data_IF_368373730224
#
_entry.id   IF_368373730224
#
_cell.length_a   1.000
_cell.length_b   1.000
_cell.length_c   1.000
_cell.angle_alpha   90.00
_cell.angle_beta   90.00
_cell.angle_gamma   90.00
#
_symmetry.space_group_name_H-M   'P 1'
#
loop_
_entity.id
_entity.type
_entity.pdbx_description
1 polymer ?
#
# COMPACT_ATOMS: atom_id res chain seq x y z
N UNK A 1 -8.64 -16.09 -2.70
CA UNK A 1 -8.46 -14.62 -2.36
C UNK A 1 -8.01 -15.25 -0.41
N UNK A 2 -8.74 -16.33 0.03
CA UNK A 2 -9.04 -17.01 1.45
C UNK A 2 -7.94 -17.00 1.76
N UNK A 3 -6.45 -17.73 1.24
CA UNK A 3 -5.49 -18.09 1.74
C UNK A 3 -4.71 -17.07 2.36
N UNK A 4 -4.52 -16.13 1.23
CA UNK A 4 -3.77 -14.70 1.09
C UNK A 4 -4.46 -13.74 2.63
N UNK A 5 -5.31 -13.86 2.83
CA UNK A 5 -6.25 -13.23 3.70
C UNK A 5 -5.71 -13.60 5.03
N UNK A 6 -6.08 -14.80 5.28
CA UNK A 6 -5.91 -15.88 6.36
C UNK A 6 -4.03 -15.65 6.81
N UNK A 7 -3.42 -15.66 5.82
CA UNK A 7 -1.92 -15.93 6.21
C UNK A 7 -1.63 -13.62 6.43
N UNK A 8 -2.41 -13.42 5.87
CA UNK A 8 -2.67 -11.98 6.18
C UNK A 8 -3.12 -11.32 7.55
N UNK A 9 -3.99 -11.90 7.59
CA UNK A 9 -4.77 -11.69 9.01
C UNK A 9 -3.70 -11.88 9.95
N UNK A 10 -3.54 -13.28 9.96
CA UNK A 10 -2.60 -14.51 11.37
C UNK A 10 -1.74 -13.61 11.64
N UNK A 11 -0.88 -13.20 10.26
CA UNK A 11 0.38 -12.48 10.77
C UNK A 11 0.11 -10.86 11.37
N UNK A 12 -0.32 -10.37 10.28
CA UNK A 12 -1.18 -9.00 12.09
C UNK A 12 -1.47 -8.84 12.83
N UNK A 13 -2.48 -10.25 13.31
CA UNK A 13 -2.85 -10.62 14.86
C UNK A 13 -1.85 -10.93 15.86
N UNK A 14 -0.62 -11.63 15.23
CA UNK A 14 0.89 -12.12 15.08
C UNK A 14 1.48 -10.57 15.71
N UNK A 15 1.70 -10.24 15.00
CA UNK A 15 2.12 -8.75 14.76
C UNK A 15 1.40 -7.88 16.04
N UNK A 16 0.56 -7.46 16.07
CA UNK A 16 -0.60 -6.79 17.56
C UNK A 16 -0.13 -7.50 18.30
N UNK A 17 0.23 -8.92 18.88
CA UNK A 17 0.35 -9.48 20.24
C UNK A 17 1.72 -9.04 20.28
N UNK A 18 3.07 -9.42 20.07
CA UNK A 18 4.40 -8.95 19.63
C UNK A 18 4.48 -7.62 20.03
N UNK A 19 4.03 -6.33 19.10
CA UNK A 19 4.04 -5.16 19.17
C UNK A 19 3.68 -4.75 20.98
N UNK A 20 2.55 -5.44 21.63
CA UNK A 20 1.89 -5.12 22.72
C UNK A 20 2.93 -5.90 23.74
N UNK A 21 3.16 -6.99 23.38
CA UNK A 21 4.32 -7.64 24.22
C UNK A 21 5.20 -7.06 24.79
N UNK A 22 6.24 -7.01 23.74
CA UNK A 22 7.42 -6.62 23.63
C UNK A 22 7.88 -5.26 23.36
N UNK A 23 7.28 -4.27 22.95
CA UNK A 23 6.71 -3.04 22.49
C UNK A 23 7.82 -3.66 21.22
N UNK A 24 8.01 -4.25 20.04
CA UNK A 24 8.93 -4.30 18.87
C UNK A 24 8.20 -3.61 17.78
N UNK A 25 8.67 -3.80 16.96
CA UNK A 25 7.58 -3.03 15.49
C UNK A 25 7.54 -4.03 14.18
N UNK A 26 8.43 -5.57 14.76
CA UNK A 26 8.34 -6.60 13.34
C UNK A 26 8.78 -5.61 12.14
N UNK A 27 9.26 -4.30 12.16
CA UNK A 27 9.79 -3.59 11.04
C UNK A 27 8.42 -3.22 10.04
N UNK A 28 7.50 -3.11 10.26
CA UNK A 28 6.11 -2.97 9.69
C UNK A 28 5.11 -3.89 9.94
N UNK A 29 3.95 -3.82 10.73
CA UNK A 29 3.47 -4.89 10.89
C UNK A 29 2.35 -5.53 9.48
N UNK A 30 2.65 -5.02 8.29
CA UNK A 30 2.04 -5.33 7.40
C UNK A 30 3.31 -6.08 6.40
N UNK A 31 4.77 -5.73 6.22
CA UNK A 31 5.71 -6.17 5.69
C UNK A 31 5.99 -7.61 5.62
N UNK A 32 5.60 -8.49 6.75
CA UNK A 32 6.01 -9.63 7.53
C UNK A 32 4.84 -10.49 6.53
N UNK A 33 3.69 -9.76 7.00
CA UNK A 33 2.66 -11.14 6.72
C UNK A 33 2.81 -10.72 5.04
N UNK A 34 2.45 -9.84 4.48
CA UNK A 34 2.54 -9.60 3.05
C UNK A 34 3.36 -10.21 2.31
N UNK A 35 4.81 -10.23 2.86
CA UNK A 35 6.12 -11.05 2.32
C UNK A 35 6.10 -12.12 2.23
N UNK A 36 5.33 -12.97 3.21
CA UNK A 36 4.74 -14.36 3.33
C UNK A 36 3.70 -14.17 1.73
N UNK A 37 2.76 -13.81 1.64
CA UNK A 37 1.96 -13.54 0.38
C UNK A 37 2.40 -13.79 -0.75
N UNK A 38 3.61 -11.99 -1.04
CA UNK A 38 4.69 -12.40 -2.11
C UNK A 38 5.52 -13.40 -2.29
N UNK A 39 6.20 -13.89 -1.65
CA UNK A 39 6.95 -15.64 -1.46
C UNK A 39 6.50 -16.65 -1.94
N UNK A 40 5.00 -16.32 -2.01
CA UNK A 40 4.46 -17.72 -2.49
C UNK A 40 4.06 -18.39 -3.63
N UNK A 41 3.57 -16.66 -3.98
CA UNK A 41 2.90 -15.93 -5.56
C UNK A 41 3.87 -15.78 -6.34
N UNK A 42 5.78 -15.13 -6.23
CA UNK A 42 6.14 -15.20 -7.04
C UNK A 42 7.88 -15.12 -5.78
N UNK A 43 8.38 -16.60 -6.19
CA UNK A 43 9.74 -16.92 -5.73
C UNK A 43 11.00 -15.90 -5.77
N UNK A 44 10.64 -15.35 -6.88
CA UNK A 44 11.97 -14.23 -7.30
C UNK A 44 11.46 -12.86 -6.03
N UNK A 45 10.16 -12.40 -5.73
CA UNK A 45 10.16 -11.66 -4.83
C UNK A 45 11.05 -11.92 -3.64
N UNK A 46 11.39 -13.24 -2.96
CA UNK A 46 12.12 -13.51 -1.99
C UNK A 46 13.99 -12.89 -2.07
N UNK A 47 14.59 -13.14 -3.12
CA UNK A 47 15.77 -12.68 -3.19
C UNK A 47 15.51 -10.99 -3.81
N UNK A 48 14.48 -10.43 -4.44
CA UNK A 48 14.22 -9.35 -4.63
C UNK A 48 14.29 -8.41 -3.40
N UNK A 49 13.21 -8.61 -2.26
CA UNK A 49 13.05 -8.23 -0.89
C UNK A 49 14.06 -8.23 -0.25
N UNK A 50 15.14 -9.32 0.27
CA UNK A 50 16.46 -9.82 0.64
C UNK A 50 17.22 -8.26 0.05
N UNK A 51 17.44 -8.28 -0.99
CA UNK A 51 18.33 -7.20 -1.55
C UNK A 51 17.75 -5.52 -1.64
N UNK A 52 16.63 -5.26 -1.36
CA UNK A 52 15.53 -4.05 -1.11
C UNK A 52 15.73 -4.20 0.04
N UNK A 53 15.63 -4.70 1.13
CA UNK A 53 16.05 -4.55 2.41
C UNK A 53 17.90 -3.87 2.59
N UNK A 54 18.54 -4.65 2.33
CA UNK A 54 20.14 -4.57 2.65
C UNK A 54 19.86 -3.02 1.91
N UNK A 55 19.88 -2.90 0.39
CA UNK A 55 19.96 -1.61 -0.02
C UNK A 55 19.62 -0.44 0.72
N UNK A 56 18.10 -0.74 0.92
CA UNK A 56 17.79 0.48 1.38
C UNK A 56 18.16 0.88 2.81
N UNK A 57 18.54 -0.02 3.74
CA UNK A 57 19.01 -0.11 5.08
C UNK A 57 20.42 0.55 5.08
N UNK A 58 21.42 0.51 3.96
CA UNK A 58 22.54 0.62 3.44
C UNK A 58 22.09 2.69 3.24
N UNK A 59 21.48 2.31 2.48
CA UNK A 59 21.25 3.78 1.72
C UNK A 59 21.26 4.95 2.88
N UNK A 60 20.02 4.23 3.50
CA UNK A 60 19.40 4.70 4.86
C UNK A 60 21.12 5.67 5.88
N UNK A 61 21.83 4.33 5.91
CA UNK A 61 23.41 5.00 6.69
C UNK A 61 23.98 5.62 5.70
N UNK A 62 24.12 5.98 4.84
CA UNK A 62 24.66 7.30 3.50
C UNK A 62 23.80 8.33 3.66
N UNK A 63 22.48 8.10 3.32
CA UNK A 63 21.99 9.41 3.67
C UNK A 63 21.84 10.09 4.87
N UNK A 64 21.79 9.90 6.30
CA UNK A 64 21.70 10.56 7.15
C UNK A 64 23.02 10.44 7.99
N UNK A 65 24.24 10.56 6.87
CA UNK A 65 25.76 10.57 7.09
C UNK A 65 26.09 11.63 6.72
N UNK A 66 25.08 12.01 5.31
CA UNK A 66 25.73 13.19 4.44
C UNK A 66 24.34 13.91 4.26
N UNK A 67 23.39 14.32 4.59
CA UNK A 67 21.83 14.74 4.74
C UNK A 67 21.32 15.26 6.15
N UNK A 68 20.78 15.85 5.83
CA UNK A 68 19.62 16.56 7.38
C UNK A 68 18.62 16.12 6.84
N UNK A 69 18.05 14.54 6.06
CA UNK A 69 16.74 13.87 6.36
C UNK A 69 16.42 13.01 7.28
N UNK A 70 15.01 13.50 7.80
CA UNK A 70 14.58 12.71 9.03
C UNK A 70 13.03 12.51 9.00
N UNK A 71 12.77 11.22 9.86
CA UNK A 71 11.66 11.58 9.86
C UNK A 71 10.90 10.90 8.60
N UNK A 72 9.68 11.56 8.23
CA UNK A 72 9.15 11.13 7.09
C UNK A 72 9.90 10.60 5.32
N UNK A 73 10.48 12.40 5.20
CA UNK A 73 11.68 11.99 4.00
C UNK A 73 12.01 10.73 3.77
N UNK A 74 12.52 10.37 5.30
CA UNK A 74 13.61 9.09 5.22
C UNK A 74 13.26 7.85 5.16
N UNK A 75 12.13 7.97 6.02
CA UNK A 75 10.95 6.93 5.19
C UNK A 75 10.57 6.54 3.82
N UNK A 76 10.54 7.91 2.94
CA UNK A 76 10.33 8.21 1.59
C UNK A 76 11.48 7.57 0.66
N UNK A 77 12.62 8.09 1.12
CA UNK A 77 14.14 7.70 0.59
C UNK A 77 14.28 6.40 0.50
N UNK A 78 13.82 5.50 1.54
CA UNK A 78 14.13 4.16 2.02
C UNK A 78 13.13 3.20 0.78
N UNK A 79 11.99 3.78 0.93
CA UNK A 79 11.29 2.91 -0.46
C UNK A 79 11.02 3.41 -1.66
N UNK A 80 11.93 4.26 -1.65
CA UNK A 80 12.42 4.71 -3.60
C UNK A 80 13.81 3.88 -3.61
N UNK A 81 14.87 3.66 -2.85
CA UNK A 81 16.16 3.08 -2.92
C UNK A 81 15.22 1.65 -3.35
N UNK A 82 14.59 0.72 -1.82
CA UNK A 82 13.86 -0.34 -2.08
C UNK A 82 13.30 -0.36 -3.47
N UNK A 83 12.44 0.28 -4.18
CA UNK A 83 12.25 0.05 -5.24
C UNK A 83 13.02 -0.07 -6.08
N UNK A 84 14.27 1.20 -6.28
CA UNK A 84 14.72 1.60 -7.79
C UNK A 84 15.80 0.28 -7.94
N UNK A 85 16.59 -0.31 -6.78
CA UNK A 85 17.49 -1.42 -6.82
C UNK A 85 17.33 -2.45 -7.05
N UNK A 86 16.05 -2.90 -6.69
CA UNK A 86 15.95 -4.77 -7.29
C UNK A 86 15.42 -4.67 -8.49
N UNK A 87 14.81 -3.31 -9.07
CA UNK A 87 14.13 -3.28 -10.71
C UNK A 87 15.73 -3.19 -11.53
N UNK A 88 16.66 -2.33 -10.85
CA UNK A 88 17.78 -2.21 -11.93
C UNK A 88 18.52 -3.35 -11.93
N UNK A 89 18.49 -3.96 -10.69
CA UNK A 89 19.58 -5.68 -10.63
C UNK A 89 18.45 -6.19 -12.02
N UNK A 90 17.13 -7.09 -11.19
CA UNK A 90 16.29 -8.14 -12.37
C UNK A 90 15.79 -7.31 -13.81
N UNK A 91 15.76 -5.87 -13.50
CA UNK A 91 15.35 -5.99 -14.91
C UNK A 91 16.88 -5.68 -15.91
N UNK A 92 18.28 -5.10 -15.28
CA UNK A 92 19.60 -5.25 -15.97
C UNK A 92 19.65 -7.09 -16.29
N UNK A 93 19.36 -7.85 -15.44
CA UNK A 93 19.88 -9.28 -15.62
C UNK A 93 18.47 -9.99 -16.82
N UNK A 94 17.38 -9.13 -17.18
CA UNK A 94 16.12 -9.61 -18.07
C UNK A 94 16.50 -9.05 -19.34
N UNK A 95 17.36 -7.57 -19.25
CA UNK A 95 17.76 -7.07 -20.70
C UNK A 95 19.03 -7.82 -21.13
N UNK A 96 19.76 -8.56 -20.21
CA UNK A 96 20.99 -9.17 -20.36
C UNK A 96 20.63 -10.30 -20.53
N UNK A 97 19.83 -11.21 -20.89
CA UNK A 97 18.67 -12.57 -21.34
C UNK A 97 18.95 -13.31 -20.23
N UNK A 98 19.17 -13.41 -18.97
CA UNK A 98 19.20 -14.28 -18.27
C UNK A 98 17.31 -14.94 -17.84
N UNK A 99 17.21 -16.21 -17.80
CA UNK A 99 16.11 -16.56 -18.11
C UNK A 99 15.23 -16.94 -16.68
N UNK A 100 13.95 -16.35 -16.67
CA UNK A 100 13.35 -16.55 -15.08
C UNK A 100 13.59 -15.76 -14.17
N UNK A 101 14.24 -14.64 -14.37
CA UNK A 101 14.04 -13.40 -14.02
C UNK A 101 13.37 -12.36 -13.71
N UNK A 102 12.10 -12.38 -14.78
CA UNK A 102 11.12 -11.39 -14.59
C UNK A 102 10.26 -11.37 -13.26
N UNK A 103 10.25 -9.73 -12.90
CA UNK A 103 9.26 -9.36 -11.68
C UNK A 103 7.82 -9.31 -11.68
N UNK A 104 7.07 -10.36 -11.41
CA UNK A 104 5.65 -9.73 -11.70
C UNK A 104 5.37 -8.97 -10.82
N UNK A 105 4.45 -8.29 -11.91
CA UNK A 105 3.37 -6.91 -11.40
C UNK A 105 3.55 -7.20 -9.53
N UNK A 106 3.11 -8.00 -8.95
CA UNK A 106 2.29 -8.37 -8.00
C UNK A 106 3.64 -7.83 -6.85
N UNK A 107 4.79 -8.67 -7.33
CA UNK A 107 5.97 -8.62 -6.77
C UNK A 107 6.76 -7.19 -6.61
N UNK A 108 6.56 -6.53 -7.65
CA UNK A 108 6.90 -5.39 -7.84
C UNK A 108 6.29 -4.44 -7.22
N UNK A 109 4.53 -4.21 -7.16
CA UNK A 109 3.92 -3.40 -5.80
C UNK A 109 4.23 -3.51 -4.90
N UNK A 110 5.08 -4.63 -4.10
CA UNK A 110 5.25 -5.80 -2.46
C UNK A 110 6.23 -4.65 -2.68
N UNK A 111 7.46 -4.14 -3.35
CA UNK A 111 9.03 -3.75 -3.39
C UNK A 111 9.30 -2.83 -2.82
N UNK A 112 7.90 -2.23 -2.34
CA UNK A 112 8.12 -0.51 -1.46
C UNK A 112 8.06 -1.18 0.10
N UNK A 113 7.82 -1.80 0.40
CA UNK A 113 7.66 -2.86 1.75
C UNK A 113 9.16 -3.27 1.61
N UNK A 114 9.90 -3.55 1.40
CA UNK A 114 11.51 -3.89 1.93
C UNK A 114 12.20 -2.66 2.48
N UNK A 115 11.49 -1.31 1.74
CA UNK A 115 12.22 -0.28 2.35
C UNK A 115 11.25 0.44 3.38
N UNK A 116 10.47 0.05 4.02
CA UNK A 116 9.87 0.28 5.20
C UNK A 116 10.29 -0.43 5.97
N UNK A 117 10.57 -1.57 5.79
CA UNK A 117 11.21 -2.72 6.54
C UNK A 117 12.72 -2.00 7.12
N UNK A 118 13.80 -1.95 6.16
CA UNK A 118 14.85 -1.18 6.59
C UNK A 118 14.45 0.24 7.31
N UNK A 119 13.77 1.14 7.06
CA UNK A 119 13.38 1.96 7.80
C UNK A 119 13.59 1.77 9.28
N UNK A 120 12.34 0.68 9.69
CA UNK A 120 11.86 0.76 10.99
C UNK A 120 12.57 -0.09 11.95
N UNK A 121 13.81 -1.06 11.11
CA UNK A 121 15.24 -1.68 10.94
C UNK A 121 16.04 -0.37 11.67
N UNK A 122 16.11 0.00 11.23
CA UNK A 122 16.94 1.31 11.29
C UNK A 122 16.60 2.51 12.78
N UNK A 123 15.39 2.55 12.48
CA UNK A 123 14.86 3.12 13.53
C UNK A 123 14.65 2.32 15.04
N UNK A 124 15.38 1.07 15.33
CA UNK A 124 15.57 0.45 16.47
C UNK A 124 17.12 0.33 16.84
N UNK A 125 16.75 0.70 18.39
CA UNK A 125 18.04 0.08 19.00
C UNK A 125 18.95 -1.00 18.67
N UNK A 126 20.25 -1.34 18.80
CA UNK A 126 20.63 -2.43 18.38
C UNK A 126 20.64 -3.49 19.08
N UNK A 127 20.43 -3.49 20.16
CA UNK A 127 20.05 -5.04 20.83
C UNK A 127 18.42 -5.35 20.26
N UNK A 128 17.42 -4.61 20.48
CA UNK A 128 16.38 -4.64 20.02
C UNK A 128 15.61 -5.04 18.27
N UNK A 129 16.75 -5.14 17.67
CA UNK A 129 16.96 -4.85 16.46
C UNK A 129 17.22 -6.45 15.57
N UNK A 130 17.95 -6.89 17.14
CA UNK A 130 18.44 -8.69 16.47
C UNK A 130 16.73 -9.12 16.78
N UNK A 131 16.41 -9.12 17.85
CA UNK A 131 14.98 -9.55 18.44
C UNK A 131 14.02 -9.69 17.38
N UNK A 132 13.85 -8.02 16.78
CA UNK A 132 12.80 -7.99 15.88
C UNK A 132 12.84 -8.10 14.35
N UNK A 133 14.45 -8.90 13.99
CA UNK A 133 14.61 -9.90 12.67
C UNK A 133 14.14 -10.97 13.19
N UNK A 134 14.95 -11.74 14.03
CA UNK A 134 14.42 -12.83 14.32
C UNK A 134 12.67 -13.08 14.25
N UNK A 135 12.21 -12.42 15.28
CA UNK A 135 10.77 -12.81 15.00
C UNK A 135 10.27 -12.16 13.91
N UNK A 136 10.67 -11.76 13.11
CA UNK A 136 10.07 -11.32 11.81
C UNK A 136 10.23 -12.59 10.95
N UNK A 137 11.72 -13.18 11.06
CA UNK A 137 12.27 -14.29 9.87
C UNK A 137 11.64 -15.56 10.58
N UNK A 138 11.09 -15.75 11.59
CA UNK A 138 10.39 -16.69 12.31
C UNK A 138 8.57 -16.95 11.94
N UNK A 139 8.32 -15.20 11.80
CA UNK A 139 6.54 -15.33 11.75
C UNK A 139 6.80 -15.50 9.98
N UNK A 140 7.56 -15.00 9.12
CA UNK A 140 7.53 -15.36 7.98
C UNK A 140 7.78 -16.61 7.40
N UNK A 141 8.70 -17.19 7.96
CA UNK A 141 8.94 -18.72 8.18
C UNK A 141 7.47 -19.72 8.11
N UNK A 142 6.95 -19.58 9.52
CA UNK A 142 6.01 -19.55 9.67
C UNK A 142 4.37 -19.46 8.62
N UNK A 143 4.42 -18.42 8.79
CA UNK A 143 2.93 -18.21 7.85
C UNK A 143 3.95 -18.66 5.69
N UNK A 144 5.02 -18.43 5.16
CA UNK A 144 5.27 -19.35 4.66
C UNK A 144 5.02 -20.66 4.59
N UNK A 145 5.35 -21.15 5.21
CA UNK A 145 5.23 -22.96 5.88
C UNK A 145 3.82 -22.96 6.07
N UNK A 146 2.93 -22.05 6.76
CA UNK A 146 1.49 -22.73 6.55
C UNK A 146 0.87 -22.14 5.27
N UNK A 147 1.18 -21.09 3.96
CA UNK A 147 0.70 -20.68 2.82
C UNK A 147 0.87 -21.85 2.10
N UNK A 148 2.17 -22.94 1.94
CA UNK A 148 2.45 -23.87 1.06
C UNK A 148 1.42 -24.95 2.07
N UNK A 149 1.23 -25.02 3.17
CA UNK A 149 0.33 -26.11 3.72
C UNK A 149 -1.24 -26.11 3.50
N UNK A 150 -1.52 -25.01 2.94
CA UNK A 150 -2.96 -24.69 2.47
C UNK A 150 -3.25 -24.94 0.97
N UNK A 151 -2.12 -24.35 0.47
CA UNK A 151 -2.24 -24.44 -0.84
C UNK A 151 -2.07 -25.36 -1.38
N UNK A 152 -3.12 -26.65 -1.61
CA UNK A 152 -2.79 -27.98 -2.18
C UNK A 152 -3.44 -28.44 -3.20
N UNK A 153 -3.44 -29.40 -3.35
CA UNK A 153 -4.65 -29.97 -4.64
C UNK A 153 -6.14 -30.32 -3.85
N UNK A 154 -5.76 -31.14 -2.72
CA UNK A 154 -6.89 -31.22 -2.01
C UNK A 154 -7.94 -30.41 -1.18
N UNK A 155 -7.44 -29.03 -1.09
CA UNK A 155 -7.79 -27.57 -0.01
C UNK A 155 -8.16 -26.66 -1.66
N UNK A 156 -8.20 -27.25 -2.86
CA UNK A 156 -8.68 -26.14 -4.03
C UNK A 156 -10.02 -26.44 -4.20
N UNK A 157 -10.83 -27.26 -4.24
CA UNK A 157 -12.17 -26.94 -4.20
C UNK A 157 -12.60 -26.51 -3.47
N UNK A 158 -12.05 -25.99 -2.06
CA UNK A 158 -12.76 -25.40 -1.09
C UNK A 158 -12.46 -24.43 -0.58
N UNK A 159 -11.02 -23.61 -1.25
CA UNK A 159 -10.63 -22.50 -0.65
C UNK A 159 -9.91 -21.66 -1.88
N UNK A 160 -9.99 -22.76 -3.17
CA UNK A 160 -9.56 -22.10 -4.20
C UNK A 160 -10.67 -21.16 -4.97
N UNK A 161 -11.65 -21.46 -5.07
CA UNK A 161 -13.07 -21.40 -5.77
C UNK A 161 -14.31 -20.65 -5.21
N UNK A 162 -14.12 -20.37 -3.91
CA UNK A 162 -15.13 -19.57 -3.05
C UNK A 162 -14.88 -18.34 -3.37
N UNK A 163 -14.05 -17.89 -3.79
CA UNK A 163 -13.52 -16.60 -4.13
C UNK A 163 -12.60 -16.49 -4.75
N UNK A 164 -12.70 -15.44 -6.00
CA UNK A 164 -11.60 -15.04 -6.49
C UNK A 164 -10.44 -15.22 -6.30
N UNK A 165 -8.97 -16.34 -7.28
CA UNK A 165 -7.91 -16.86 -7.03
C UNK A 165 -7.09 -15.91 -6.91
N UNK A 166 -5.94 -16.52 -5.46
CA UNK A 166 -4.56 -15.67 -5.75
C UNK A 166 -3.42 -16.39 -5.60
N UNK A 167 -3.10 -17.02 -4.50
CA UNK A 167 -2.34 -17.92 -4.18
C UNK A 167 -3.08 -19.07 -4.69
N UNK A 168 -3.94 -19.51 -5.58
CA UNK A 168 -4.45 -20.54 -6.40
C UNK A 168 -4.59 -20.18 -8.08
N UNK A 169 -4.04 -18.99 -8.09
CA UNK A 169 -4.64 -18.55 -9.29
C UNK A 169 -3.31 -18.87 -10.16
N UNK A 170 -3.12 -18.33 -11.78
CA UNK A 170 -2.63 -18.99 -12.65
C UNK A 170 -1.11 -18.16 -12.61
N UNK A 171 -1.07 -16.63 -12.17
CA UNK A 171 0.50 -16.17 -11.97
C UNK A 171 1.00 -16.52 -10.25
N UNK A 172 0.53 -17.38 -9.47
CA UNK A 172 1.24 -17.83 -8.41
C UNK A 172 2.41 -19.61 -8.55
N UNK A 173 3.56 -18.98 -7.67
CA UNK A 173 4.36 -19.79 -7.92
C UNK A 173 4.40 -21.01 -7.68
N UNK A 174 3.34 -21.25 -6.49
CA UNK A 174 3.29 -21.84 -5.14
C UNK A 174 2.16 -23.08 -5.71
N UNK A 175 1.15 -21.81 -6.59
CA UNK A 175 0.25 -22.99 -6.91
C UNK A 175 0.87 -24.02 -8.22
N UNK A 176 1.11 -23.51 -9.22
CA UNK A 176 1.74 -24.08 -10.02
C UNK A 176 2.94 -25.46 -9.47
N UNK A 177 3.75 -25.09 -8.67
CA UNK A 177 4.28 -25.85 -8.08
C UNK A 177 3.91 -27.64 -7.11
N UNK A 178 2.29 -26.61 -6.64
CA UNK A 178 1.51 -28.07 -6.01
C UNK A 178 0.57 -28.29 -7.07
N UNK A 179 0.96 -28.42 -8.63
CA UNK A 179 -0.48 -28.66 -9.27
C UNK A 179 -2.00 -27.96 -8.57
N UNK A 180 -1.83 -27.45 -8.30
CA UNK A 180 -3.35 -26.66 -7.73
C UNK A 180 -4.00 -25.51 -8.81
N UNK A 181 -3.18 -24.92 -9.45
CA UNK A 181 -3.82 -24.11 -10.50
C UNK A 181 -5.11 -23.93 -10.74
N UNK A 182 -5.77 -22.58 -10.46
CA UNK A 182 -7.17 -22.39 -10.83
C UNK A 182 -7.40 -21.37 -12.10
N UNK A 183 -7.79 -21.52 -13.22
CA UNK A 183 -7.77 -20.32 -14.12
C UNK A 183 -8.73 -19.01 -13.52
N UNK A 184 -7.98 -18.38 -13.73
CA UNK A 184 -8.95 -16.47 -13.32
C UNK A 184 -8.84 -16.35 -14.88
N UNK A 185 -10.30 -16.22 -15.13
CA UNK A 185 -10.23 -15.64 -16.47
C UNK A 185 -10.45 -14.02 -16.58
N UNK A 186 -8.91 -13.66 -15.89
CA UNK A 186 -8.55 -12.43 -15.72
C UNK A 186 -7.50 -12.40 -16.97
N UNK A 187 -7.73 -10.84 -17.65
CA UNK A 187 -6.68 -10.61 -18.67
C UNK A 187 -5.91 -9.81 -17.82
N UNK A 188 -4.77 -9.60 -17.77
CA UNK A 188 -3.58 -8.84 -17.38
C UNK A 188 -3.82 -7.31 -17.61
N UNK A 189 -3.40 -5.91 -16.91
CA UNK A 189 -3.50 -4.98 -17.19
C UNK A 189 -2.38 -4.69 -17.94
N UNK A 190 -2.25 -4.70 -19.28
CA UNK A 190 -1.16 -4.23 -20.49
C UNK A 190 -0.42 -3.13 -19.90
N UNK A 191 0.03 -3.02 -18.58
CA UNK A 191 0.35 -1.29 -17.82
C UNK A 191 2.04 -1.74 -17.84
N UNK A 192 2.79 -1.32 -18.76
CA UNK A 192 4.07 -1.03 -18.42
C UNK A 192 4.90 -0.92 -17.43
N UNK A 193 5.72 -1.71 -17.15
CA UNK A 193 6.17 -1.29 -15.26
C UNK A 193 6.81 0.20 -14.86
N UNK A 194 7.49 0.58 -16.06
CA UNK A 194 8.08 1.46 -16.02
C UNK A 194 7.06 3.22 -15.77
N UNK A 195 5.71 2.69 -16.16
CA UNK A 195 4.27 3.48 -16.18
C UNK A 195 3.74 3.69 -14.58
N UNK A 196 3.69 2.34 -13.91
CA UNK A 196 3.39 1.91 -12.76
C UNK A 196 4.21 2.86 -11.87
N UNK A 197 5.65 2.71 -12.15
CA UNK A 197 6.96 3.06 -11.68
C UNK A 197 6.42 4.74 -11.33
N UNK A 198 6.50 5.13 -12.40
CA UNK A 198 6.28 6.73 -12.96
C UNK A 198 4.82 7.20 -11.68
N UNK A 199 4.10 6.34 -11.74
CA UNK A 199 2.84 6.74 -11.27
C UNK A 199 2.49 6.71 -9.68
N UNK A 200 3.53 6.16 -9.17
CA UNK A 200 4.27 5.67 -7.56
C UNK A 200 4.79 6.58 -7.04
N UNK A 201 5.53 6.99 -8.31
CA UNK A 201 6.59 7.98 -7.71
C UNK A 201 6.26 9.65 -8.21
N UNK A 202 5.41 9.72 -8.76
CA UNK A 202 4.55 10.86 -9.09
C UNK A 202 3.41 11.28 -7.71
N UNK A 203 3.08 10.07 -7.53
CA UNK A 203 2.29 9.79 -6.18
C UNK A 203 2.90 10.30 -4.85
N UNK A 204 4.30 9.70 -4.46
CA UNK A 204 5.14 10.49 -3.58
C UNK A 204 5.17 11.59 -3.40
N UNK A 205 5.79 12.60 -4.70
CA UNK A 205 5.93 13.54 -5.10
C UNK A 205 4.29 14.68 -4.67
N UNK A 206 3.48 14.32 -4.89
CA UNK A 206 2.70 15.27 -5.13
C UNK A 206 1.96 14.75 -3.46
N UNK A 207 2.15 13.56 -2.74
CA UNK A 207 1.83 13.28 -1.40
C UNK A 207 2.90 14.45 -0.40
N UNK A 208 4.23 14.20 -0.53
CA UNK A 208 4.96 15.26 -0.07
C UNK A 208 4.78 16.54 -0.38
N UNK A 209 4.76 16.78 -1.54
CA UNK A 209 4.43 17.94 -2.25
C UNK A 209 3.65 18.90 -1.39
N UNK A 210 2.05 18.06 -0.96
CA UNK A 210 1.13 18.40 -0.53
C UNK A 210 0.94 18.45 1.02
N UNK A 211 2.01 18.11 2.03
CA UNK A 211 2.70 18.09 3.22
C UNK A 211 3.26 19.08 3.33
N UNK A 212 4.20 19.46 2.60
CA UNK A 212 5.69 20.14 2.73
C UNK A 212 4.57 21.81 2.51
N UNK A 213 3.87 21.78 1.40
CA UNK A 213 2.85 23.32 1.49
C UNK A 213 1.84 23.61 2.12
N UNK A 214 1.26 22.26 2.47
CA UNK A 214 -0.04 22.75 3.02
C UNK A 214 0.08 22.26 5.17
N UNK A 215 0.70 21.03 5.28
CA UNK A 215 0.39 20.46 6.22
C UNK A 215 0.07 19.56 6.04
N UNK A 216 -0.66 19.52 5.21
CA UNK A 216 -2.10 18.23 4.71
C UNK A 216 -1.79 17.31 4.68
N UNK A 217 -1.92 15.88 5.01
CA UNK A 217 -1.82 14.18 4.56
C UNK A 217 -2.85 13.77 3.55
N UNK A 218 -2.11 13.67 2.70
CA UNK A 218 -3.14 12.82 1.47
C UNK A 218 -3.75 11.27 2.04
N UNK A 219 -4.47 10.72 1.80
CA UNK A 219 -4.74 9.51 2.09
C UNK A 219 -4.25 8.26 1.93
N UNK A 220 -3.12 8.23 2.41
CA UNK A 220 -2.18 7.03 1.89
C UNK A 220 -0.91 7.96 0.57
N UNK A 221 0.78 7.40 0.73
CA UNK A 221 1.31 8.02 -0.17
C UNK A 221 1.64 7.29 -1.55
N UNK A 222 1.27 5.96 -1.53
CA UNK A 222 0.89 4.27 -2.51
C UNK A 222 -0.74 4.41 -2.60
N UNK A 223 -1.23 4.90 -1.87
CA UNK A 223 -3.04 4.14 -2.40
C UNK A 223 -3.77 5.19 -3.50
N UNK A 224 -3.48 6.13 -3.72
CA UNK A 224 -4.00 7.17 -4.63
C UNK A 224 -3.55 6.91 -6.18
N UNK A 225 -2.53 6.29 -6.51
CA UNK A 225 -2.54 5.57 -7.78
C UNK A 225 -2.67 4.42 -7.82
N UNK A 226 -2.21 3.62 -6.75
CA UNK A 226 -2.51 2.43 -7.02
C UNK A 226 -4.28 2.09 -7.42
N UNK A 227 -5.03 2.95 -6.62
CA UNK A 227 -6.23 2.96 -6.28
C UNK A 227 -6.94 3.57 -8.11
N UNK A 228 -6.16 4.06 -8.51
CA UNK A 228 -6.55 4.90 -9.74
C UNK A 228 -6.02 3.41 -10.97
N UNK A 229 -5.16 2.93 -10.52
CA UNK A 229 -4.93 1.88 -11.48
C UNK A 229 -5.84 0.93 -11.62
N UNK A 230 -6.01 0.43 -10.90
CA UNK A 230 -6.83 -0.62 -10.21
C UNK A 230 -8.53 0.12 -10.59
N UNK A 231 -8.98 1.44 -10.89
CA UNK A 231 -10.07 1.79 -11.16
C UNK A 231 -10.45 1.56 -12.84
N UNK A 232 -9.30 1.76 -13.35
CA UNK A 232 -8.96 1.27 -14.83
C UNK A 232 -8.61 -0.06 -15.17
N UNK A 233 -8.99 -0.60 -13.82
CA UNK A 233 -9.01 -2.52 -14.10
C UNK A 233 -10.46 -2.62 -14.25
N UNK A 234 -11.35 -2.20 -13.09
CA UNK A 234 -12.64 -2.67 -12.80
C UNK A 234 -13.20 -1.15 -12.12
N UNK A 235 -14.02 -1.14 -12.93
CA UNK A 235 -15.32 -0.20 -12.15
C UNK A 235 -15.96 -0.34 -10.86
N UNK A 236 -15.37 -1.88 -10.12
CA UNK A 236 -16.07 -2.22 -8.66
C UNK A 236 -15.31 -1.50 -7.53
N UNK A 237 -14.09 -1.31 -7.90
CA UNK A 237 -12.98 -1.44 -7.25
C UNK A 237 -12.93 0.12 -6.55
N UNK A 238 -13.42 0.91 -6.96
CA UNK A 238 -13.72 2.44 -6.36
C UNK A 238 -15.11 2.66 -5.54
N UNK A 239 -15.96 1.97 -5.66
CA UNK A 239 -17.13 1.51 -4.71
C UNK A 239 -16.94 0.72 -3.45
N UNK A 240 -16.04 -0.44 -3.95
CA UNK A 240 -15.49 -0.90 -2.98
C UNK A 240 -14.82 -0.80 -1.86
N UNK A 241 -13.83 0.08 -2.48
CA UNK A 241 -12.61 1.15 -1.72
C UNK A 241 -13.16 1.94 -0.46
N UNK A 242 -14.49 2.70 -0.95
CA UNK A 242 -15.24 3.64 -0.63
C UNK A 242 -16.32 3.18 0.54
N UNK A 243 -16.74 2.19 -0.16
CA UNK A 243 -17.79 1.55 1.26
C UNK A 243 -16.72 1.12 2.27
N UNK A 244 -15.79 -0.16 1.90
CA UNK A 244 -14.81 -0.39 2.76
C UNK A 244 -14.05 0.36 4.16
N UNK A 245 -13.48 1.58 3.19
CA UNK A 245 -13.03 2.78 4.26
C UNK A 245 -14.51 3.73 5.11
N UNK A 246 -15.38 3.73 4.53
CA UNK A 246 -16.38 4.38 5.52
C UNK A 246 -16.41 2.80 6.81
N UNK A 247 -16.96 1.85 6.56
CA UNK A 247 -16.92 0.54 7.34
C UNK A 247 -15.84 0.28 8.37
N UNK A 248 -14.63 0.34 8.02
CA UNK A 248 -13.80 0.05 8.82
C UNK A 248 -13.49 1.11 9.55
N UNK A 249 -13.29 2.30 8.63
CA UNK A 249 -13.41 3.90 10.05
C UNK A 249 -14.42 3.76 11.13
N UNK A 250 -15.30 3.37 10.82
CA UNK A 250 -16.24 3.25 11.83
C UNK A 250 -15.98 2.29 12.84
N UNK A 251 -15.18 0.86 12.55
CA UNK A 251 -15.10 0.21 13.36
C UNK A 251 -14.05 0.54 14.17
N UNK A 252 -12.59 1.03 13.19
CA UNK A 252 -11.81 1.21 14.40
C UNK A 252 -11.72 2.55 14.85
N UNK A 253 -12.55 3.36 15.11
CA UNK A 253 -12.98 4.50 15.56
C UNK A 253 -14.07 4.04 16.71
N UNK A 254 -14.87 2.89 16.92
CA UNK A 254 -15.32 2.13 17.75
C UNK A 254 -14.58 1.77 18.84
N UNK A 255 -13.36 0.64 18.02
CA UNK A 255 -12.51 0.13 19.04
C UNK A 255 -11.53 0.77 19.18
N UNK A 256 -10.90 1.68 19.22
CA UNK A 256 -10.27 2.98 19.36
C UNK A 256 -11.17 3.28 20.80
N UNK A 257 -11.94 3.47 20.75
CA UNK A 257 -13.25 4.50 21.74
C UNK A 257 -13.41 3.60 23.09
N UNK A 258 -13.37 2.40 22.61
CA UNK A 258 -13.26 0.95 23.84
C UNK A 258 -11.98 0.67 24.70
N UNK A 259 -11.06 0.62 23.58
CA UNK A 259 -10.01 -0.16 24.11
C UNK A 259 -8.48 0.76 24.31
N UNK A 260 -8.63 2.08 23.87
CA UNK A 260 -7.68 2.76 23.67
C UNK A 260 -6.54 2.63 22.89
N UNK A 261 -6.49 1.55 21.89
CA UNK A 261 -5.44 0.78 21.15
C UNK A 261 -5.00 2.31 20.28
N UNK A 262 -3.87 2.83 20.07
CA UNK A 262 -3.23 3.43 19.11
C UNK A 262 -1.99 2.94 18.41
N UNK A 263 -1.78 3.79 17.88
CA UNK A 263 -0.80 3.73 16.81
C UNK A 263 -0.83 2.43 15.78
N UNK A 264 0.66 1.50 16.14
CA UNK A 264 0.94 0.75 14.99
C UNK A 264 -0.18 -0.70 15.15
N UNK A 265 -0.86 -0.60 16.93
CA UNK A 265 -1.99 -1.13 16.81
C UNK A 265 -2.77 -1.45 16.08
N UNK A 266 -3.27 0.21 16.24
CA UNK A 266 -4.68 0.56 15.52
C UNK A 266 -4.88 0.53 13.97
N UNK A 267 -3.57 0.74 13.54
CA UNK A 267 -3.24 0.68 12.22
C UNK A 267 -3.41 -1.46 11.63
N UNK A 268 -3.38 -2.51 12.24
CA UNK A 268 -2.81 -3.91 12.27
C UNK A 268 -4.57 -3.81 12.43
N UNK A 269 -5.18 -3.91 13.94
CA UNK A 269 -6.61 -3.95 13.46
C UNK A 269 -7.39 -3.59 12.60
N UNK A 270 -7.06 -2.10 12.10
CA UNK A 270 -8.15 -1.48 10.72
C UNK A 270 -7.51 -2.35 9.47
N UNK A 271 -6.61 -3.04 9.60
CA UNK A 271 -6.04 -4.11 8.03
C UNK A 271 -6.75 -5.27 8.26
N UNK A 272 -6.69 -5.92 9.51
CA UNK A 272 -7.28 -6.77 9.63
C UNK A 272 -9.03 -7.16 9.40
N UNK A 273 -9.52 -5.71 10.15
CA UNK A 273 -10.74 -5.56 9.73
C UNK A 273 -10.87 -5.40 8.14
N UNK A 274 -10.14 -4.97 7.61
CA UNK A 274 -10.67 -4.61 6.02
C UNK A 274 -10.30 -5.71 5.68
N UNK A 275 -9.51 -6.62 5.58
CA UNK A 275 -9.45 -8.29 5.27
C UNK A 275 -10.49 -9.03 5.50
N UNK A 276 -10.71 -9.16 6.55
CA UNK A 276 -12.17 -10.04 6.95
C UNK A 276 -13.59 -9.40 6.67
N UNK A 277 -13.59 -7.70 6.45
CA UNK A 277 -14.38 -7.28 5.89
C UNK A 277 -14.51 -7.78 3.96
N UNK A 278 -13.54 -8.18 2.98
CA UNK A 278 -13.75 -7.94 1.75
C UNK A 278 -13.67 -9.42 1.53
N UNK A 279 -13.81 -10.48 2.11
CA UNK A 279 -13.75 -11.86 1.99
C UNK A 279 -15.23 -11.88 1.82
N UNK A 280 -16.38 -12.04 2.38
CA UNK A 280 -17.36 -12.25 1.92
C UNK A 280 -17.69 -11.26 1.34
N UNK A 281 -17.37 -9.60 0.91
CA UNK A 281 -17.55 -9.13 -0.51
C UNK A 281 -17.14 -9.93 -1.65
N UNK A 282 -15.95 -10.53 -1.43
CA UNK A 282 -15.48 -11.12 -2.73
C UNK A 282 -16.46 -12.41 -3.14
N UNK A 283 -17.17 -12.72 -2.19
CA UNK A 283 -17.84 -14.29 -2.15
C UNK A 283 -19.61 -13.20 -3.10
N UNK A 284 -19.70 -11.97 -3.27
CA UNK A 284 -21.06 -11.32 -3.26
C UNK A 284 -21.23 -10.53 -4.27
N UNK A 285 -19.99 -9.80 -4.65
CA UNK A 285 -19.70 -9.09 -5.30
C UNK A 285 -18.87 -9.71 -6.65
N UNK A 286 -19.71 -9.19 -8.05
CA UNK A 286 -18.89 -9.42 -9.23
C UNK A 286 -17.38 -9.02 -9.24
N UNK A 287 -16.68 -9.14 -8.27
CA UNK A 287 -15.74 -8.81 -8.78
C UNK A 287 -14.60 -10.36 -9.19
N UNK A 288 -14.34 -10.11 -10.43
CA UNK A 288 -13.06 -10.79 -11.33
C UNK A 288 -11.53 -10.93 -10.71
N UNK A 289 -11.21 -9.97 -9.77
CA UNK A 289 -9.86 -10.30 -9.39
C UNK A 289 -9.78 -10.02 -7.87
N UNK A 290 -9.02 -11.25 -7.68
CA UNK A 290 -8.87 -12.14 -5.80
C UNK A 290 -7.90 -10.36 -5.37
N UNK A 291 -6.83 -10.09 -6.47
CA UNK A 291 -5.36 -9.40 -5.98
C UNK A 291 -5.45 -7.74 -5.74
N UNK A 292 -7.10 -7.52 -6.65
CA UNK A 292 -6.92 -6.21 -6.46
C UNK A 292 -8.03 -5.69 -5.24
N UNK A 293 -8.75 -6.73 -5.45
CA UNK A 293 -9.78 -6.94 -4.06
C UNK A 293 -8.78 -6.98 -2.80
N UNK A 294 -8.16 -7.87 -2.79
CA UNK A 294 -7.04 -7.71 -1.62
C UNK A 294 -6.12 -6.51 -0.97
N UNK A 295 -5.67 -5.58 -1.87
CA UNK A 295 -5.33 -4.89 -1.84
C UNK A 295 -6.18 -3.35 -2.01
N UNK A 296 -7.14 -3.57 -2.28
CA UNK A 296 -8.51 -2.62 -1.97
C UNK A 296 -8.53 -2.66 -0.50
N UNK A 297 -8.91 -4.08 -0.24
CA UNK A 297 -8.82 -4.18 1.66
C UNK A 297 -7.62 -3.89 2.08
N UNK A 298 -6.85 -3.45 1.66
CA UNK A 298 -5.56 -2.92 2.52
C UNK A 298 -5.61 -1.40 2.16
N UNK A 299 -5.01 -0.96 0.86
CA UNK A 299 -5.73 0.23 1.30
C UNK A 299 -6.57 1.30 1.82
N UNK A 300 -8.00 0.54 1.57
CA UNK A 300 -9.26 1.29 2.63
C UNK A 300 -8.67 0.82 4.15
N UNK A 301 -8.26 -0.28 4.46
CA UNK A 301 -7.38 -0.31 5.83
C UNK A 301 -7.28 0.59 6.23
N UNK A 302 -5.77 0.90 5.67
CA UNK A 302 -4.98 2.05 5.86
C UNK A 302 -5.46 3.14 5.52
N UNK A 303 -6.17 3.53 4.37
CA UNK A 303 -7.07 4.93 4.59
C UNK A 303 -7.55 5.19 5.60
N UNK A 304 -8.77 3.99 6.48
CA UNK A 304 -9.59 4.31 7.57
C UNK A 304 -8.07 4.40 8.01
N UNK A 305 -7.53 4.23 8.50
CA UNK A 305 -6.49 4.66 10.18
C UNK A 305 -5.76 6.45 9.79
N UNK A 306 -5.50 6.41 8.32
CA UNK A 306 -5.08 7.36 7.98
C UNK A 306 -6.08 8.33 8.53
N UNK A 307 -7.10 8.41 7.86
CA UNK A 307 -8.14 9.21 7.70
C UNK A 307 -8.89 9.26 9.48
N UNK A 308 -8.98 8.21 10.24
CA UNK A 308 -9.08 8.32 11.80
C UNK A 308 -8.00 9.58 12.53
N UNK A 309 -6.47 9.26 12.21
CA UNK A 309 -5.44 9.55 12.83
C UNK A 309 -5.32 11.63 12.34
N UNK A 310 -5.82 11.53 11.95
CA UNK A 310 -6.07 13.27 10.54
C UNK A 310 -6.77 14.04 12.33
N UNK A 311 -6.62 15.34 12.51
CA UNK A 311 -7.22 16.34 12.91
C UNK A 311 -8.87 16.58 12.48
N UNK A 312 -9.75 16.17 13.31
CA UNK A 312 -10.93 16.81 12.90
C UNK A 312 -10.88 17.94 11.61
N UNK A 313 -10.53 19.15 12.29
CA UNK A 313 -10.58 20.00 10.97
C UNK A 313 -9.91 19.50 10.04
N UNK A 314 -8.73 19.05 9.27
CA UNK A 314 -7.92 19.05 8.73
C UNK A 314 -8.55 17.68 7.73
N UNK A 315 -9.46 16.74 8.42
CA UNK A 315 -9.57 16.21 7.49
C UNK A 315 -10.59 16.07 6.64
N UNK A 316 -11.72 16.77 6.26
CA UNK A 316 -12.68 17.15 4.46
C UNK A 316 -11.60 17.59 3.62
N UNK A 317 -10.78 18.71 4.15
CA UNK A 317 -9.78 19.33 3.09
C UNK A 317 -8.55 18.46 2.80
N UNK A 318 -8.11 17.09 3.76
CA UNK A 318 -7.49 15.84 3.34
C UNK A 318 -8.35 14.67 2.17
N UNK A 319 -9.64 14.43 2.91
CA UNK A 319 -10.60 13.80 1.84
C UNK A 319 -10.58 14.69 -0.13
N UNK A 320 -10.89 15.77 0.48
CA UNK A 320 -11.23 16.45 -1.11
C UNK A 320 -10.01 16.67 -1.62
N UNK A 321 -9.00 16.89 -1.66
CA UNK A 321 -7.17 16.91 -1.70
C UNK A 321 -6.86 15.34 -2.57
N UNK A 322 -7.76 14.31 -1.80
CA UNK A 322 -6.67 12.89 -2.17
C UNK A 322 -7.83 12.55 -2.76
N UNK A 323 -9.46 13.00 -3.43
CA UNK A 323 -10.48 12.96 -4.26
C UNK A 323 -9.96 13.56 -5.45
N UNK A 324 -9.51 14.41 -5.24
CA UNK A 324 -8.81 15.66 -6.59
C UNK A 324 -7.59 14.83 -6.92
N UNK A 325 -6.94 14.89 -6.05
CA UNK A 325 -5.57 13.54 -6.74
C UNK A 325 -5.49 12.53 -7.30
N UNK A 326 -6.81 11.84 -6.33
CA UNK A 326 -6.94 10.61 -7.37
C UNK A 326 -7.85 10.45 -8.68
N UNK A 327 -8.47 11.53 -9.04
CA UNK A 327 -9.09 11.78 -10.21
C UNK A 327 -7.86 12.37 -11.23
N UNK A 328 -7.05 12.93 -11.09
CA UNK A 328 -6.10 13.75 -11.67
C UNK A 328 -5.17 12.32 -12.19
N UNK A 329 -5.09 11.65 -11.25
CA UNK A 329 -4.15 9.90 -11.34
C UNK A 329 -4.97 9.43 -12.52
N UNK A 330 -6.03 9.14 -12.15
CA UNK A 330 -7.17 8.56 -12.73
C UNK A 330 -6.95 8.96 -14.27
N UNK A 331 -7.16 10.13 -14.65
CA UNK A 331 -7.44 10.68 -16.16
C UNK A 331 -6.10 10.79 -16.56
N UNK A 332 -5.06 11.20 -15.95
CA UNK A 332 -3.28 10.72 -16.87
C UNK A 332 -3.07 9.88 -16.88
N UNK A 333 -3.34 8.79 -16.03
CA UNK A 333 -2.97 7.29 -16.60
C UNK A 333 -3.88 6.79 -17.45
N UNK A 334 -5.54 6.97 -17.96
CA UNK A 334 -6.46 6.71 -18.94
C UNK A 334 -5.82 7.21 -20.21
N UNK A 335 -4.47 8.30 -20.09
CA UNK A 335 -4.14 8.96 -21.69
C UNK A 335 -3.07 7.75 -21.83
N UNK A 336 -2.47 7.19 -20.79
CA UNK A 336 -1.08 5.96 -21.26
C UNK A 336 -1.52 4.89 -21.53
N UNK A 337 -2.45 3.83 -20.53
CA UNK A 337 -2.83 2.82 -20.65
C UNK A 337 -3.92 2.95 -20.67
N UNK A 338 -4.93 1.58 -21.97
CA UNK A 338 -5.55 1.60 -22.39
C UNK A 338 -6.59 0.69 -21.58
N UNK A 339 -7.80 1.52 -20.85
CA UNK A 339 -8.29 0.93 -19.84
C UNK A 339 -9.17 -0.65 -20.23
N UNK A 340 -9.64 -1.24 -19.26
CA UNK A 340 -10.35 -2.52 -19.51
C UNK A 340 -11.89 -1.95 -19.63
N UNK A 341 -12.31 -3.06 -20.55
CA UNK A 341 -13.50 -2.50 -21.21
C UNK A 341 -14.48 -3.03 -19.61
N UNK A 342 -14.33 -3.50 -18.54
CA UNK A 342 -15.14 -3.71 -17.35
C UNK A 342 -14.37 -2.26 -16.22
N UNK A 343 -13.70 -1.32 -17.08
CA UNK A 343 -13.13 -0.10 -16.57
C UNK A 343 -14.61 0.75 -15.99
N UNK A 344 -14.27 1.67 -14.98
CA UNK A 344 -15.16 2.68 -14.49
C UNK A 344 -14.94 3.59 -16.27
N UNK A 345 -14.28 3.92 -16.80
CA UNK A 345 -14.18 4.69 -17.73
C UNK A 345 -14.69 4.58 -19.09
N UNK A 346 -15.28 3.09 -19.25
CA UNK A 346 -15.68 2.34 -20.01
C UNK A 346 -17.37 2.05 -19.92
N UNK A 347 -17.71 2.22 -18.89
CA UNK A 347 -19.22 2.49 -18.12
C UNK A 347 -20.15 3.39 -19.37
N UNK A 348 -21.26 2.98 -19.77
CA UNK A 348 -22.23 4.04 -20.32
C UNK A 348 -22.64 5.13 -19.74
N UNK A 349 -22.38 5.03 -18.63
CA UNK A 349 -22.71 6.50 -18.02
C UNK A 349 -21.12 7.46 -17.52
N UNK A 350 -20.55 7.26 -18.68
CA UNK A 350 -19.02 7.99 -18.65
C UNK A 350 -19.75 9.77 -18.63
N UNK A 351 -20.32 9.97 -19.09
CA UNK A 351 -20.44 11.44 -19.08
C UNK A 351 -20.94 12.04 -17.69
N UNK A 352 -21.97 11.22 -16.95
CA UNK A 352 -21.67 11.62 -15.49
C UNK A 352 -20.97 11.31 -14.61
N UNK A 353 -19.71 10.52 -15.06
CA UNK A 353 -18.65 9.99 -14.20
C UNK A 353 -17.87 11.01 -14.38
N UNK A 354 -17.71 11.31 -15.69
CA UNK A 354 -17.20 12.80 -16.48
C UNK A 354 -17.14 13.91 -15.28
N UNK A 355 -18.35 14.27 -15.54
CA UNK A 355 -19.12 15.53 -14.92
C UNK A 355 -18.41 15.65 -13.57
N UNK A 356 -19.32 14.41 -12.47
CA UNK A 356 -18.44 14.44 -11.01
C UNK A 356 -16.97 14.58 -11.10
N UNK A 357 -16.37 14.21 -11.93
CA UNK A 357 -14.55 13.94 -11.96
C UNK A 357 -14.16 15.61 -12.34
N UNK A 358 -15.03 15.92 -12.97
CA UNK A 358 -14.83 17.45 -13.01
C UNK A 358 -14.80 18.16 -11.73
N UNK A 359 -16.19 18.14 -11.71
CA UNK A 359 -16.66 18.77 -10.38
C UNK A 359 -15.80 18.41 -9.07
N UNK A 360 -15.17 17.09 -8.79
CA UNK A 360 -14.09 17.15 -7.69
C UNK A 360 -13.20 17.82 -8.25
N UNK A 361 -12.38 17.71 -9.08
CA UNK A 361 -11.45 19.00 -9.11
C UNK A 361 -11.41 20.01 -9.44
N UNK A 362 -12.56 20.37 -9.24
CA UNK A 362 -12.59 22.07 -9.39
C UNK A 362 -12.52 22.32 -7.43
N UNK A 363 -13.45 21.25 -6.91
CA UNK A 363 -13.35 21.58 -5.28
C UNK A 363 -12.14 21.10 -4.93
N UNK A 364 -11.23 20.33 -5.24
CA UNK A 364 -9.96 19.99 -4.98
C UNK A 364 -8.95 21.77 -5.31
N UNK A 365 -9.25 22.30 -6.81
CA UNK A 365 -8.34 23.00 -6.93
C UNK A 365 -8.77 24.36 -5.92
N UNK A 366 -9.91 24.75 -5.67
CA UNK A 366 -10.68 25.61 -4.90
C UNK A 366 -9.79 25.55 -3.30
N UNK A 367 -10.04 24.27 -2.79
CA UNK A 367 -9.65 23.82 -1.75
C UNK A 367 -7.97 24.29 -1.57
N UNK A 368 -7.08 23.91 -2.74
CA UNK A 368 -5.90 24.12 -2.83
C UNK A 368 -5.48 25.65 -2.65
N UNK A 369 -6.47 26.45 -3.58
CA UNK A 369 -6.20 27.78 -3.82
C UNK A 369 -6.50 28.51 -2.23
N UNK A 370 -7.28 28.36 -2.05
CA UNK A 370 -7.86 28.53 0.14
C UNK A 370 -6.68 28.19 0.75
N UNK A 371 -6.17 27.05 0.73
CA UNK A 371 -4.53 27.02 1.76
C UNK A 371 -3.67 27.91 0.89
N UNK A 372 -2.98 27.98 -0.21
CA UNK A 372 -2.52 28.71 -0.79
C UNK A 372 -2.55 30.25 0.07
N UNK A 373 -4.08 30.78 -0.43
CA UNK A 373 -4.10 32.00 0.54
C UNK A 373 -4.38 32.60 1.95
N UNK A 374 -4.29 31.42 2.56
CA UNK A 374 -4.22 31.46 4.18
C UNK A 374 -2.77 31.03 4.31
N UNK A 375 -1.86 30.96 3.81
CA UNK A 375 -0.23 30.52 3.84
C UNK A 375 0.72 31.96 4.23
N UNK A 376 1.05 32.37 5.53
CA UNK A 376 1.53 33.34 5.84
C UNK A 376 2.70 33.64 4.98
N UNK A 377 2.84 34.91 4.57
CA UNK A 377 3.79 35.23 3.62
C UNK A 377 5.21 35.23 4.30
N UNK A 378 6.15 34.70 3.35
CA UNK A 378 7.53 35.18 3.58
C UNK A 378 7.87 36.49 4.54
N UNK A 379 7.78 37.32 4.45
CA UNK A 379 8.01 38.41 5.63
C UNK A 379 7.47 38.23 6.71
N UNK A 380 5.72 37.92 7.03
CA UNK A 380 5.26 37.24 8.13
C UNK A 380 5.86 36.14 8.90
N UNK A 381 6.08 34.92 8.19
CA UNK A 381 6.94 33.88 8.90
C UNK A 381 8.48 34.72 9.74
N UNK A 382 9.45 35.18 8.66
CA UNK A 382 10.19 35.95 9.77
C UNK A 382 9.72 36.71 10.94
N UNK A 383 8.80 37.84 10.89
CA UNK A 383 8.16 38.44 11.91
C UNK A 383 7.77 37.03 13.26
N UNK A 384 7.00 36.32 13.24
CA UNK A 384 6.44 35.09 14.18
C UNK A 384 8.08 34.56 14.51
N UNK A 385 8.93 33.85 13.47
CA UNK A 385 10.33 33.63 13.81
C UNK A 385 11.34 34.59 14.97
N UNK A 386 10.91 35.79 14.50
CA UNK A 386 11.90 36.86 15.38
C UNK A 386 10.76 37.57 16.61
N UNK A 387 9.41 37.04 16.92
CA UNK A 387 9.05 36.85 17.90
C UNK A 387 9.29 36.20 19.32
N UNK A 388 9.28 35.12 18.64
CA UNK A 388 9.30 33.80 19.38
C UNK A 388 11.24 34.01 20.25
N UNK A 389 12.11 34.56 19.43
CA UNK A 389 13.52 34.78 19.93
C UNK A 389 13.74 35.86 21.04
N UNK A 390 12.94 36.88 21.10
CA UNK A 390 13.06 37.77 21.87
C UNK A 390 11.83 37.81 23.62
N UNK A 391 11.53 36.90 23.58
CA UNK A 391 10.84 36.24 24.67
C UNK A 391 11.37 35.28 25.55
N UNK A 392 12.62 34.75 25.02
CA UNK A 392 13.67 33.71 25.94
C UNK A 392 15.12 34.34 25.82
#
# INVERSE_FOLDING_TARGET
>A
MIVAATLTVLGLLIGIGIVQQYGLRLSGVLVVPLFAVYALYDFVAIPAFALGIVAAYGGLMVLQRRTFLFGRQLLLASMGISMAVPLGVFGGLTLAGVPGLTLSEFTFIGSILPGVAAYNYHQLESDRRRDDVLLSAATLLGLTGLGVALVNLPLAPYLGTITPPVLYGEGSDIAAVQDATISDGETPLEAPLPLILAAIFVGMVVSEGAYLRWGIRLNGIIALPLLALFTLRSAAVLPLYLVALAVVYGLITLLHRWSLLYGRVLLASGLVIAILVSVPVAMLAPVTSGIHLFFTAILSGIGAYNFHRMPPKHRSTSFVLSAGAFVAFLGGLQLLIDPSPAALVSDPNIILIATVAIVVVIVAAVTAVRLERLRPSAAERRRIASHDRTDT
#
